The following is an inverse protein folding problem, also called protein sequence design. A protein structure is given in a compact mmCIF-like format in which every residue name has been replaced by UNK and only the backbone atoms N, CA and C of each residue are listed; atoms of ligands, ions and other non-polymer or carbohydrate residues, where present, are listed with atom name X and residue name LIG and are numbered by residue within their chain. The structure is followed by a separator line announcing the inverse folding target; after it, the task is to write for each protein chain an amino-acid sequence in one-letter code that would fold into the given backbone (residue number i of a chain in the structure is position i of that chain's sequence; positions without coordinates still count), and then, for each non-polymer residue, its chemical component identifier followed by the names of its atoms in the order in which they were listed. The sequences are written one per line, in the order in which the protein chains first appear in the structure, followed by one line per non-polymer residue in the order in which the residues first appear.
data_IF_909866922873
#
_entry.id   IF_909866922873
#
_cell.length_a   1.000
_cell.length_b   1.000
_cell.length_c   1.000
_cell.angle_alpha   90.00
_cell.angle_beta   90.00
_cell.angle_gamma   90.00
#
_symmetry.space_group_name_H-M   'P 1'
#
loop_
_entity.id
_entity.type
_entity.pdbx_description
1 polymer ?
#
# COMPACT_ATOMS: atom_id res chain seq x y z
N UNK A 1 -7.66 1.71 -17.28
CA UNK A 1 -8.19 0.54 -16.43
C UNK A 1 -7.21 0.31 -15.28
N UNK A 2 -8.57 0.46 -13.97
CA UNK A 2 -7.13 0.82 -12.43
C UNK A 2 -6.83 -0.75 -12.17
N UNK A 3 -7.82 -1.56 -12.75
CA UNK A 3 -7.66 -3.10 -12.53
C UNK A 3 -6.06 -3.76 -12.45
N UNK A 4 -5.62 -3.36 -13.91
CA UNK A 4 -4.68 -3.22 -14.44
C UNK A 4 -3.14 -2.19 -13.77
N UNK A 5 -2.34 -3.51 -13.37
CA UNK A 5 -0.80 -2.80 -12.81
C UNK A 5 -0.34 -1.82 -13.94
N UNK A 6 0.22 -0.65 -13.27
CA UNK A 6 0.57 0.62 -14.08
C UNK A 6 2.02 0.84 -14.38
N UNK A 7 2.52 -0.30 -13.89
CA UNK A 7 4.21 -0.76 -14.84
C UNK A 7 4.08 -2.34 -14.79
N UNK A 8 5.43 -2.63 -15.19
CA UNK A 8 5.74 -3.98 -14.85
C UNK A 8 6.01 -4.31 -13.64
N UNK A 9 5.47 -5.23 -12.74
CA UNK A 9 5.66 -5.49 -11.67
C UNK A 9 6.34 -7.12 -11.04
N UNK A 10 6.99 -6.88 -10.15
CA UNK A 10 7.64 -8.92 -9.93
C UNK A 10 6.77 -9.29 -9.41
N UNK A 11 5.44 -9.11 -8.82
CA UNK A 11 4.36 -9.37 -8.12
C UNK A 11 3.70 -8.69 -8.43
N UNK A 12 2.38 -10.08 -8.82
CA UNK A 12 1.19 -9.72 -9.29
C UNK A 12 -0.22 -9.62 -8.15
N UNK A 13 -1.02 -9.01 -7.62
CA UNK A 13 -2.05 -9.09 -6.49
C UNK A 13 -3.12 -9.49 -7.00
N UNK A 14 -3.33 -9.46 -8.12
CA UNK A 14 -4.89 -9.60 -8.56
C UNK A 14 -4.93 -10.56 -10.29
N UNK A 15 -5.85 -11.30 -10.58
CA UNK A 15 -5.69 -11.88 -11.92
C UNK A 15 -7.44 -11.67 -11.82
N UNK A 16 -7.69 -11.46 -13.65
CA UNK A 16 -8.87 -11.29 -13.93
C UNK A 16 -9.37 -12.54 -14.81
N UNK A 17 -10.13 -13.20 -15.26
CA UNK A 17 -10.39 -13.98 -16.17
C UNK A 17 -10.77 -12.95 -17.54
N UNK A 18 -10.23 -13.75 -18.86
CA UNK A 18 -10.48 -12.87 -20.37
C UNK A 18 -10.91 -14.23 -21.13
N UNK A 19 -11.87 -14.11 -20.60
CA UNK A 19 -12.70 -15.55 -21.78
C UNK A 19 -13.17 -14.78 -22.99
N UNK A 20 -13.23 -13.56 -23.18
CA UNK A 20 -13.54 -12.75 -24.39
C UNK A 20 -12.38 -11.61 -24.58
N UNK A 21 -11.40 -11.65 -24.14
CA UNK A 21 -10.05 -10.42 -24.61
C UNK A 21 -10.74 -9.35 -23.84
N UNK A 22 -11.74 -9.02 -22.74
CA UNK A 22 -12.50 -8.42 -21.96
C UNK A 22 -12.25 -8.44 -20.71
N UNK A 23 -11.43 -7.94 -19.69
CA UNK A 23 -11.29 -8.52 -18.15
C UNK A 23 -12.71 -8.13 -17.48
N UNK A 24 -13.28 -9.59 -17.06
CA UNK A 24 -14.06 -9.61 -16.20
C UNK A 24 -14.32 -9.14 -15.08
N UNK A 25 -15.45 -8.63 -14.18
CA UNK A 25 -15.59 -8.48 -13.00
C UNK A 25 -14.95 -9.03 -11.75
N UNK A 26 -14.66 -10.40 -11.91
CA UNK A 26 -14.51 -11.21 -10.69
C UNK A 26 -12.60 -10.94 -10.46
N UNK A 27 -12.14 -10.74 -9.46
CA UNK A 27 -10.80 -10.41 -9.21
C UNK A 27 -10.39 -12.24 -8.57
N UNK A 28 -9.43 -12.44 -8.79
CA UNK A 28 -9.03 -13.29 -8.33
C UNK A 28 -7.64 -13.09 -7.63
N UNK A 29 -7.59 -13.58 -6.34
CA UNK A 29 -6.09 -13.75 -5.60
C UNK A 29 -4.72 -14.45 -6.98
N UNK A 30 -3.88 -13.60 -6.78
CA UNK A 30 -2.72 -14.34 -7.71
C UNK A 30 -1.63 -14.95 -6.81
N UNK A 31 -1.90 -15.20 -5.49
CA UNK A 31 -0.74 -15.42 -4.27
C UNK A 31 -1.45 -16.37 -3.83
N UNK A 32 -0.94 -17.51 -3.26
CA UNK A 32 -1.13 -18.55 -2.62
C UNK A 32 -1.32 -17.85 -0.71
N UNK A 33 -2.52 -18.59 0.12
CA UNK A 33 -3.04 -17.78 1.15
C UNK A 33 -1.45 -17.68 1.79
N UNK A 34 -1.19 -16.77 2.65
CA UNK A 34 0.42 -16.75 3.84
C UNK A 34 0.28 -18.29 4.53
N UNK A 35 1.35 -18.28 5.26
CA UNK A 35 2.14 -18.99 6.22
C UNK A 35 1.67 -18.41 7.41
N UNK A 36 1.11 -19.03 8.72
CA UNK A 36 0.57 -19.14 10.02
C UNK A 36 1.91 -17.61 10.31
N UNK A 37 3.22 -18.01 9.96
CA UNK A 37 3.59 -16.53 10.95
C UNK A 37 3.56 -15.37 10.67
N UNK A 38 3.45 -15.13 8.92
CA UNK A 38 3.22 -13.71 7.99
C UNK A 38 1.42 -13.40 8.51
N UNK A 39 0.64 -14.10 9.00
CA UNK A 39 -0.73 -13.80 9.01
C UNK A 39 -0.58 -13.58 11.10
N UNK A 40 0.24 -14.04 11.89
CA UNK A 40 0.47 -13.79 12.91
C UNK A 40 0.95 -12.33 13.23
N UNK A 41 2.03 -12.03 12.18
CA UNK A 41 2.82 -10.84 12.58
C UNK A 41 1.73 -9.74 12.33
N UNK A 42 1.16 -10.19 10.86
CA UNK A 42 0.18 -8.80 10.87
C UNK A 42 -0.78 -8.53 11.37
N UNK A 43 -1.12 -9.56 11.78
CA UNK A 43 -2.85 -9.72 12.54
C UNK A 43 -2.29 -9.15 14.13
N UNK A 44 -1.39 -9.05 14.97
CA UNK A 44 -0.70 -9.00 15.79
C UNK A 44 -1.02 -7.18 15.76
N UNK A 45 -0.52 -6.63 14.54
CA UNK A 45 -0.93 -5.17 14.62
C UNK A 45 -2.56 -4.61 14.43
N UNK A 46 -2.83 -5.23 13.55
CA UNK A 46 -3.78 -5.26 12.88
C UNK A 46 -5.01 -5.25 13.87
N UNK A 47 -4.60 -6.01 15.28
CA UNK A 47 -5.92 -6.33 15.72
C UNK A 47 -5.40 -5.20 17.16
N UNK A 48 -4.77 -4.34 17.16
CA UNK A 48 -4.56 -2.86 18.19
C UNK A 48 -5.93 -1.61 16.60
N UNK A 49 -5.72 -0.52 18.20
CA UNK A 49 -6.67 0.04 17.97
C UNK A 49 -5.59 0.59 16.59
N UNK A 50 -6.04 1.70 15.69
CA UNK A 50 -5.48 1.86 14.74
C UNK A 50 -5.19 3.34 15.12
N UNK A 51 -3.55 3.55 15.17
CA UNK A 51 -2.55 4.38 15.82
C UNK A 51 -1.14 4.15 14.89
N UNK A 52 -1.22 4.92 13.64
CA UNK A 52 0.26 4.70 12.73
C UNK A 52 1.29 4.65 13.22
N UNK A 53 1.40 5.56 13.85
CA UNK A 53 2.81 5.86 15.11
C UNK A 53 3.53 4.68 15.39
N UNK A 54 2.06 4.49 16.45
CA UNK A 54 2.12 3.10 17.45
C UNK A 54 2.34 1.50 16.51
N UNK A 55 1.10 1.64 15.40
CA UNK A 55 2.15 0.91 14.74
C UNK A 55 3.03 0.69 13.69
N UNK A 56 3.77 2.19 13.06
CA UNK A 56 5.26 1.66 12.80
C UNK A 56 5.91 1.67 13.87
N UNK A 57 6.42 1.68 15.15
CA UNK A 57 6.66 1.64 15.69
C UNK A 57 7.00 -0.27 16.17
N UNK A 58 5.52 -0.92 16.04
CA UNK A 58 5.43 -2.39 16.18
C UNK A 58 5.96 -2.81 14.88
N UNK A 59 5.47 -2.55 13.63
CA UNK A 59 6.82 -3.41 12.71
C UNK A 59 7.88 -3.41 12.73
N UNK A 60 8.98 -1.70 13.19
CA UNK A 60 10.01 -1.55 13.55
C UNK A 60 10.42 -2.56 14.40
N UNK A 61 9.67 -3.17 15.83
CA UNK A 61 10.12 -3.88 16.33
C UNK A 61 10.32 -5.58 15.99
N UNK A 62 9.32 -5.71 14.89
CA UNK A 62 9.25 -6.81 14.82
C UNK A 62 10.35 -7.29 13.20
N UNK A 63 11.10 -6.02 12.90
CA UNK A 63 11.92 -5.95 11.58
C UNK A 63 12.85 -7.49 11.52
N UNK A 64 13.31 -7.64 12.67
CA UNK A 64 13.94 -8.55 12.76
C UNK A 64 13.51 -10.38 12.64
N UNK A 65 11.96 -10.22 12.80
CA UNK A 65 11.68 -11.25 12.22
C UNK A 65 11.11 -11.74 11.06
N UNK A 66 11.41 -10.68 9.87
CA UNK A 66 11.26 -10.85 8.77
C UNK A 66 12.49 -11.71 7.74
N UNK A 67 11.51 -12.90 7.84
CA UNK A 67 13.00 -13.10 6.36
C UNK A 67 13.00 -12.97 5.12
N UNK A 68 13.41 -13.14 4.18
CA UNK A 68 13.74 -13.28 2.57
C UNK A 68 12.73 -13.09 2.06
N UNK A 69 12.24 -13.73 1.94
CA UNK A 69 10.71 -14.63 1.92
C UNK A 69 9.20 -14.10 2.17
N UNK A 70 9.94 -12.85 2.78
CA UNK A 70 8.27 -12.51 3.81
C UNK A 70 8.04 -11.65 2.86
N UNK A 71 8.75 -11.14 2.21
CA UNK A 71 7.91 -9.67 0.89
C UNK A 71 7.00 -10.22 0.59
N UNK A 72 6.81 -11.65 -0.27
CA UNK A 72 5.79 -11.97 -1.27
C UNK A 72 4.71 -12.60 -0.19
N UNK A 73 4.98 -13.14 1.13
CA UNK A 73 4.10 -13.28 2.22
C UNK A 73 3.07 -12.21 2.91
N UNK A 74 3.84 -11.14 2.83
CA UNK A 74 2.98 -10.12 3.24
C UNK A 74 1.73 -9.34 2.20
N UNK A 75 2.75 -9.84 1.18
CA UNK A 75 1.55 -9.43 -0.42
C UNK A 75 0.21 -10.42 -0.03
N UNK A 76 0.47 -11.34 0.36
CA UNK A 76 -1.03 -12.77 0.59
C UNK A 76 -1.41 -11.88 1.19
N UNK A 77 -0.96 -12.20 2.31
CA UNK A 77 -1.69 -11.40 3.79
C UNK A 77 -2.87 -10.07 3.53
N UNK A 78 -2.42 -9.53 2.36
CA UNK A 78 -2.94 -8.29 1.86
C UNK A 78 -4.55 -8.87 1.12
N UNK A 79 -4.22 -9.82 0.43
CA UNK A 79 -5.38 -10.11 -0.50
C UNK A 79 -6.45 -11.89 1.10
N UNK A 80 -5.61 -12.34 1.45
CA UNK A 80 -6.06 -13.93 2.67
C UNK A 80 -5.36 -13.34 3.75
N UNK A 81 -6.30 -12.42 4.53
CA UNK A 81 -6.61 -11.99 5.85
C UNK A 81 -6.65 -12.95 6.50
N UNK A 82 -5.93 -12.86 7.43
CA UNK A 82 -6.79 -13.09 9.05
C UNK A 82 -8.08 -13.37 9.59
N UNK A 83 -8.72 -14.33 9.67
CA UNK A 83 -10.07 -14.24 10.48
C UNK A 83 -10.45 -12.82 11.04
N UNK A 84 -11.56 -12.46 10.53
CA UNK A 84 -11.74 -10.49 11.10
C UNK A 84 -12.28 -11.65 12.29
N UNK A 85 -11.72 -10.32 13.48
CA UNK A 85 -12.21 -10.66 15.04
C UNK A 85 -13.56 -10.05 15.17
N UNK A 86 -14.34 -10.74 16.09
CA UNK A 86 -15.37 -10.83 16.50
C UNK A 86 -16.02 -9.19 16.88
N UNK A 87 -17.32 -8.74 16.06
CA UNK A 87 -17.37 -7.16 16.23
C UNK A 87 -17.13 -6.47 15.38
N UNK A 88 -15.95 -6.68 14.33
CA UNK A 88 -14.77 -5.75 13.73
C UNK A 88 -15.93 -6.06 12.33
N UNK A 89 -16.38 -4.92 11.67
CA UNK A 89 -16.54 -4.66 10.00
C UNK A 89 -15.61 -5.77 8.90
N UNK A 90 -15.78 -6.38 8.37
CA UNK A 90 -14.89 -7.42 7.41
C UNK A 90 -13.92 -6.47 6.04
N UNK A 91 -14.76 -5.24 5.97
CA UNK A 91 -13.77 -4.36 5.26
C UNK A 91 -13.12 -3.25 5.82
N UNK A 92 -13.36 -3.20 7.34
CA UNK A 92 -12.47 -2.22 8.01
C UNK A 92 -11.22 -2.97 8.17
N UNK A 93 -11.35 -4.46 8.61
CA UNK A 93 -10.56 -5.07 9.10
C UNK A 93 -9.38 -5.66 8.02
N UNK A 94 -10.79 -6.08 6.69
CA UNK A 94 -9.06 -5.96 5.29
C UNK A 94 -8.06 -4.80 5.70
N UNK A 95 -8.62 -3.70 4.99
CA UNK A 95 -7.92 -2.31 5.14
C UNK A 95 -6.75 -2.31 6.30
N UNK A 96 -7.13 -2.11 7.59
CA UNK A 96 -6.64 -2.67 8.58
C UNK A 96 -5.08 -3.14 8.42
N UNK A 97 -5.31 -4.71 7.91
CA UNK A 97 -4.57 -5.85 7.87
C UNK A 97 -3.69 -5.60 6.61
N UNK A 98 -4.39 -4.86 5.31
CA UNK A 98 -3.36 -3.75 4.09
C UNK A 98 -2.28 -3.49 4.61
N UNK A 99 -2.61 -1.99 5.67
CA UNK A 99 -1.85 -0.91 6.13
C UNK A 99 -0.83 -1.94 7.14
N UNK A 100 -0.98 -3.02 7.99
CA UNK A 100 -0.31 -3.66 8.98
C UNK A 100 0.92 -4.43 8.33
N UNK A 101 0.59 -5.29 7.01
CA UNK A 101 1.23 -5.90 6.03
C UNK A 101 2.48 -4.20 5.15
N UNK A 102 1.69 -3.78 4.78
CA UNK A 102 2.29 -2.75 4.24
C UNK A 102 3.62 -2.13 5.06
N UNK A 103 2.85 -1.71 6.31
CA UNK A 103 3.87 -1.54 7.21
C UNK A 103 5.35 -1.92 7.35
N UNK A 104 4.65 -3.60 7.71
CA UNK A 104 5.57 -4.54 7.70
C UNK A 104 6.90 -4.80 6.82
N UNK A 105 6.07 -4.27 5.74
CA UNK A 105 7.01 -4.44 4.03
C UNK A 105 8.08 -3.76 3.79
N UNK A 106 7.99 -2.10 4.28
CA UNK A 106 9.11 -1.52 4.25
C UNK A 106 9.94 -1.79 5.57
N UNK A 107 9.37 -2.40 6.32
CA UNK A 107 10.53 -2.66 7.34
C UNK A 107 11.39 -3.67 7.27
N UNK A 108 10.84 -4.78 6.26
CA UNK A 108 11.51 -6.01 5.83
C UNK A 108 12.94 -5.83 4.93
N UNK A 109 12.84 -4.38 4.47
CA UNK A 109 14.18 -4.15 3.85
C UNK A 109 14.81 -3.08 4.65
N UNK A 110 15.93 -3.29 5.95
CA UNK A 110 16.51 -1.99 6.41
C UNK A 110 17.52 -1.07 5.58
N UNK A 111 18.21 -2.23 4.26
CA UNK A 111 18.63 -1.72 3.12
C UNK A 111 17.45 -1.42 2.30
N UNK A 112 17.14 -0.38 2.56
CA UNK A 112 16.20 0.23 1.38
C UNK A 112 16.57 0.58 -0.12
N UNK A 113 18.50 1.09 -0.01
CA UNK A 113 18.89 0.50 -1.38
C UNK A 113 19.33 -0.20 -1.72
N UNK A 114 18.90 -1.59 -1.44
CA UNK A 114 18.80 -2.86 -1.83
C UNK A 114 17.58 -3.14 -2.29
N UNK A 115 17.94 -3.42 -3.71
CA UNK A 115 16.38 -3.64 -4.98
C UNK A 115 15.83 -4.32 -3.72
N UNK A 116 15.77 -5.02 -3.11
CA UNK A 116 14.29 -5.78 -2.86
C UNK A 116 13.07 -4.89 -2.02
N UNK A 117 13.99 -3.66 -1.31
CA UNK A 117 12.48 -3.28 -0.49
C UNK A 117 12.56 -2.33 -1.60
N UNK A 118 12.84 -1.35 -2.04
CA UNK A 118 12.32 -0.68 -2.83
C UNK A 118 11.46 -1.43 -4.13
N UNK A 119 11.60 -2.50 -4.34
CA UNK A 119 10.80 -3.04 -5.79
C UNK A 119 9.59 -3.45 -4.98
N UNK A 120 9.57 -3.85 -3.76
CA UNK A 120 8.20 -4.25 -3.06
C UNK A 120 7.27 -2.97 -2.91
N UNK A 121 7.60 -2.02 -2.57
CA UNK A 121 6.94 -0.58 -2.42
C UNK A 121 6.54 -0.07 -4.05
N UNK A 122 7.60 -0.49 -4.74
CA UNK A 122 7.26 -0.10 -6.54
C UNK A 122 6.47 -1.41 -7.02
N UNK A 123 5.87 -2.33 -6.43
CA UNK A 123 5.22 -3.29 -7.10
C UNK A 123 3.69 -3.02 -6.51
N UNK A 124 3.85 -2.98 -5.19
CA UNK A 124 2.53 -2.54 -4.47
C UNK A 124 2.13 -1.22 -5.12
N UNK A 125 2.87 0.24 -5.53
CA UNK A 125 2.36 1.37 -5.73
C UNK A 125 1.68 1.97 -7.24
N UNK A 126 2.58 0.37 -8.31
CA UNK A 126 2.29 0.42 -9.39
C UNK A 126 1.56 -0.94 -9.44
N UNK A 127 0.80 -1.44 -9.10
CA UNK A 127 -0.27 -2.71 -9.32
C UNK A 127 -1.65 -1.87 -9.24
N UNK A 128 -3.17 -2.66 -9.36
CA UNK A 128 -3.84 -2.03 -9.33
C UNK A 128 -4.33 -0.98 -8.03
N UNK A 129 -4.90 0.01 -8.57
CA UNK A 129 -5.61 1.01 -8.07
C UNK A 129 -7.13 0.36 -6.76
N UNK A 130 -6.57 -0.48 -5.91
CA UNK A 130 -7.17 -0.03 -4.79
C UNK A 130 -6.63 0.15 -3.29
N UNK A 131 -7.57 -0.74 -2.50
CA UNK A 131 -7.36 -0.41 -1.12
C UNK A 131 -5.44 -0.64 -0.75
N UNK A 132 -5.21 -2.03 -1.59
CA UNK A 132 -3.49 -2.06 -1.24
C UNK A 132 -2.67 -1.39 -1.70
N UNK A 133 -2.96 0.00 -3.11
CA UNK A 133 -2.15 0.77 -3.73
C UNK A 133 -2.67 1.83 -2.54
N UNK A 134 -3.56 2.25 -1.82
CA UNK A 134 -3.59 3.35 -0.30
C UNK A 134 -2.83 2.92 0.22
N UNK A 135 -2.49 1.79 0.78
CA UNK A 135 -1.90 1.34 2.18
C UNK A 135 -0.64 1.07 1.66
N UNK A 136 -0.33 1.01 0.28
CA UNK A 136 1.04 1.62 0.36
C UNK A 136 1.80 2.73 0.37
N UNK A 137 0.45 3.61 -0.33
CA UNK A 137 1.45 5.20 0.00
C UNK A 137 1.25 5.04 1.39
N UNK A 138 -0.07 4.55 2.24
CA UNK A 138 0.55 5.12 3.84
C UNK A 138 1.55 4.77 4.57
N UNK A 139 2.30 3.63 4.21
CA UNK A 139 3.25 3.09 4.71
C UNK A 139 4.49 3.92 4.06
N UNK A 140 4.60 4.10 2.61
CA UNK A 140 5.95 4.69 1.88
C UNK A 140 6.05 6.38 2.70
N UNK A 141 5.10 6.93 2.82
CA UNK A 141 4.79 8.52 3.47
C UNK A 141 5.42 8.21 5.09
N UNK A 142 4.38 7.28 5.71
CA UNK A 142 5.17 7.04 7.16
C UNK A 142 6.58 6.61 7.29
N UNK A 143 7.03 5.96 6.04
CA UNK A 143 8.58 5.66 5.71
C UNK A 143 9.57 7.26 5.57
N UNK A 144 9.21 7.93 4.89
CA UNK A 144 9.77 9.39 4.47
C UNK A 144 9.40 9.92 5.68
N UNK A 145 8.36 10.21 6.34
CA UNK A 145 8.26 10.88 7.96
C UNK A 145 9.85 10.15 9.01
N UNK A 146 9.41 9.10 9.17
CA UNK A 146 10.36 8.36 10.13
C UNK A 146 11.43 8.71 9.94
N UNK A 147 12.27 8.36 8.27
CA UNK A 147 13.34 8.73 7.65
C UNK A 147 13.30 9.69 7.17
N UNK A 148 13.82 11.03 7.19
CA UNK A 148 13.60 12.05 6.18
C UNK A 148 14.83 11.70 5.43
N UNK A 149 15.77 11.10 5.17
CA UNK A 149 16.70 11.43 4.37
C UNK A 149 15.72 10.21 3.04
N UNK A 150 14.57 9.43 2.93
CA UNK A 150 14.16 8.96 2.31
C UNK A 150 13.33 9.52 1.29
N UNK A 151 12.49 10.60 1.41
CA UNK A 151 11.56 11.24 1.57
C UNK A 151 11.53 11.82 -0.42
N UNK A 152 13.09 11.92 -0.54
CA UNK A 152 13.34 11.98 -2.05
C UNK A 152 13.37 10.59 -2.68
N UNK A 153 13.10 9.48 -2.29
CA UNK A 153 13.26 8.03 -2.40
C UNK A 153 11.66 8.15 -2.56
N UNK A 154 10.73 8.20 -1.76
CA UNK A 154 9.42 8.07 -1.35
C UNK A 154 8.69 8.87 -3.08
N UNK A 155 9.05 10.32 -2.36
CA UNK A 155 8.72 10.96 -3.96
C UNK A 155 8.57 10.49 -5.05
N UNK A 156 9.58 9.98 -5.45
CA UNK A 156 10.13 9.42 -7.04
C UNK A 156 9.11 8.16 -7.03
N UNK A 157 8.92 7.15 -5.84
CA UNK A 157 7.74 6.24 -6.03
C UNK A 157 6.23 6.77 -6.13
N UNK A 158 6.09 7.97 -5.55
CA UNK A 158 4.63 8.29 -5.74
C UNK A 158 4.81 9.07 -6.97
N UNK A 159 5.60 9.41 -7.37
CA UNK A 159 5.26 10.94 -8.66
C UNK A 159 4.39 10.61 -9.70
N UNK A 160 4.60 9.13 -10.40
CA UNK A 160 3.48 8.23 -10.95
C UNK A 160 1.85 8.72 -10.56
N UNK A 161 1.75 8.60 -9.06
CA UNK A 161 0.66 8.77 -8.43
C UNK A 161 -0.22 9.65 -8.13
N UNK A 162 0.54 10.90 -8.81
CA UNK A 162 0.18 12.67 -8.68
C UNK A 162 -0.23 12.67 -10.57
N UNK A 163 0.03 12.03 -10.91
CA UNK A 163 -0.77 12.47 -12.35
C UNK A 163 -2.49 11.90 -12.88
N UNK A 164 -3.09 12.66 -12.54
CA UNK A 164 -4.51 13.49 -12.53
C UNK A 164 -5.07 12.34 -13.72
N UNK A 165 -5.92 11.19 -13.05
CA UNK A 165 -6.71 10.40 -14.05
C UNK A 165 -7.45 11.03 -15.05
N UNK A 166 -7.85 9.95 -16.12
CA UNK A 166 -8.72 10.63 -17.23
C UNK A 166 -9.89 10.83 -16.75
N UNK A 167 -10.32 9.93 -15.74
CA UNK A 167 -11.72 9.89 -15.01
C UNK A 167 -11.46 9.71 -13.72
N UNK A 168 -11.66 10.52 -12.44
CA UNK A 168 -12.05 10.79 -11.48
C UNK A 168 -12.11 9.62 -10.50
N UNK A 169 -13.18 8.49 -10.67
CA UNK A 169 -13.24 6.94 -9.83
C UNK A 169 -12.08 6.15 -10.02
N UNK A 170 -10.89 6.90 -11.45
CA UNK A 170 -9.78 5.54 -11.43
C UNK A 170 -9.24 5.87 -9.93
N UNK A 171 -9.38 7.17 -9.20
CA UNK A 171 -8.35 6.97 -7.93
C UNK A 171 -9.17 7.30 -6.83
N UNK A 172 -10.54 6.75 -6.74
CA UNK A 172 -11.56 6.85 -6.01
C UNK A 172 -10.77 6.51 -4.91
N UNK A 173 -10.09 5.42 -4.76
CA UNK A 173 -9.73 4.69 -3.41
C UNK A 173 -8.57 5.41 -2.91
N UNK A 174 -7.78 6.03 -3.89
CA UNK A 174 -5.96 6.68 -3.25
C UNK A 174 -6.18 7.91 -3.45
N UNK A 175 -7.09 9.14 -3.71
CA UNK A 175 -6.74 10.20 -4.11
C UNK A 175 -6.99 11.18 -2.87
N UNK A 176 -7.49 10.69 -1.90
CA UNK A 176 -7.98 11.54 -0.40
C UNK A 176 -6.50 10.70 0.44
N UNK A 177 -6.19 9.77 0.19
CA UNK A 177 -5.11 8.98 0.45
C UNK A 177 -3.68 9.94 0.48
N UNK A 178 -3.37 9.97 -0.69
CA UNK A 178 -2.30 10.54 -1.25
C UNK A 178 -2.40 12.29 -0.96
N UNK A 179 -3.61 12.67 -0.99
CA UNK A 179 -3.75 13.90 -0.34
C UNK A 179 -3.42 14.12 1.19
N UNK A 180 -3.94 13.40 1.89
CA UNK A 180 -3.79 13.74 3.42
C UNK A 180 -2.10 12.97 3.84
N UNK A 181 -1.64 12.05 3.16
CA UNK A 181 -1.00 11.55 3.49
C UNK A 181 0.83 12.37 3.13
N UNK A 182 0.70 12.76 1.82
CA UNK A 182 1.74 13.54 1.63
C UNK A 182 1.88 14.92 1.96
N UNK A 183 0.59 15.32 2.57
CA UNK A 183 0.85 16.71 3.88
C UNK A 183 1.86 16.20 4.62
N UNK A 184 2.09 14.93 5.27
CA UNK A 184 2.42 14.99 6.30
C UNK A 184 4.39 15.03 6.11
N UNK A 185 4.92 15.05 4.49
CA UNK A 185 6.10 14.95 4.33
C UNK A 185 6.59 16.63 4.27
N UNK A 186 7.98 16.90 5.06
CA UNK A 186 8.65 18.26 4.94
C UNK A 186 8.72 18.44 3.20
N UNK A 187 8.80 19.39 2.64
CA UNK A 187 9.37 19.61 1.37
C UNK A 187 8.38 19.39 0.17
N UNK A 188 7.63 19.57 0.21
CA UNK A 188 6.28 19.94 -1.04
C UNK A 188 6.21 21.22 -1.53
N UNK A 189 6.56 21.01 -3.06
CA UNK A 189 7.52 22.36 -3.68
C UNK A 189 5.49 23.08 -4.00
N UNK A 190 5.34 23.91 -4.72
CA UNK A 190 5.01 25.03 -4.72
C UNK A 190 3.63 24.22 -6.10
N UNK A 191 4.15 23.28 -6.80
CA UNK A 191 3.82 22.83 -7.56
C UNK A 191 2.72 21.18 -7.22
N UNK A 192 3.02 20.97 -5.92
CA UNK A 192 2.46 19.75 -5.17
C UNK A 192 1.16 20.94 -4.32
N UNK A 193 1.34 22.18 -3.92
CA UNK A 193 0.26 22.62 -3.28
C UNK A 193 -0.70 23.03 -4.42
N UNK A 194 -0.16 23.12 -5.31
CA UNK A 194 -1.56 23.23 -6.47
C UNK A 194 -1.77 22.33 -7.05
N UNK A 195 -1.13 21.24 -7.36
CA UNK A 195 -1.74 19.65 -7.32
C UNK A 195 -3.15 19.51 -6.43
N UNK A 196 -2.79 19.56 -5.03
CA UNK A 196 -3.10 18.96 -4.29
C UNK A 196 -5.10 19.57 -4.21
N UNK A 197 -4.39 21.08 -4.19
CA UNK A 197 -5.73 21.95 -4.75
C UNK A 197 -6.76 21.36 -5.69
N UNK A 198 -6.12 21.17 -7.15
CA UNK A 198 -6.54 20.97 -8.23
C UNK A 198 -7.37 19.54 -7.92
N UNK A 199 -6.74 18.54 -7.67
CA UNK A 199 -7.17 17.23 -6.92
C UNK A 199 -8.42 17.09 -5.73
N UNK A 200 -8.50 17.91 -4.44
CA UNK A 200 -9.73 18.92 -4.03
C UNK A 200 -11.10 18.70 -4.45
N UNK A 201 -10.40 19.67 -5.92
CA UNK A 201 -11.52 20.46 -6.50
C UNK A 201 -12.44 19.36 -7.00
N UNK A 202 -11.74 18.35 -7.82
CA UNK A 202 -12.35 17.30 -8.07
C UNK A 202 -12.98 15.96 -7.44
N UNK A 203 -12.57 16.13 -5.92
CA UNK A 203 -13.37 15.46 -5.13
C UNK A 203 -14.81 15.61 -4.55
N UNK A 204 -14.68 17.09 -4.75
CA UNK A 204 -15.89 17.53 -4.37
C UNK A 204 -17.31 18.00 -5.26
N UNK A 205 -16.99 17.84 -6.89
CA UNK A 205 -17.53 17.43 -7.82
C UNK A 205 -18.46 16.16 -7.86
#
# INVERSE_FOLDING_TARGET
DPRLSRAETSVRLWTYQTASGELEQHAMPALLPPTNPALRLVSSIATTDYDLERWWQAATLRASELSPDLAEQLFACMLHPPATPEGEYAWNWLFKVQIAAALLLVQASPDWSAAQGRQALFDLLNGPIDWTTSAGIIASCQLARAVPQRVDDVYELLRPLLVPPRYPAEWANIAEVLVETLGWLPTLDDDFAAWRNAVREQLDE
#
